data_IF_648454959871
#
_entry.id   IF_648454959871
#
_cell.length_a   1.000
_cell.length_b   1.000
_cell.length_c   1.000
_cell.angle_alpha   90.00
_cell.angle_beta   90.00
_cell.angle_gamma   90.00
#
_symmetry.space_group_name_H-M   'P 1'
#
loop_
_entity.id
_entity.type
_entity.pdbx_description
1 polymer ?
#
# COMPACT_ATOMS: atom_id res chain seq x y z
N UNK A 1 4.76 -6.41 6.97
CA UNK A 1 3.99 -5.29 6.42
C UNK A 1 4.80 -5.32 5.19
N UNK A 2 4.73 -4.65 3.57
CA UNK A 2 5.83 -4.44 2.78
C UNK A 2 5.35 -2.85 2.42
N UNK A 3 6.62 -2.24 2.55
CA UNK A 3 6.66 -0.88 2.23
C UNK A 3 7.18 -0.60 0.43
N UNK A 4 6.37 0.26 -0.27
CA UNK A 4 6.86 0.40 -1.49
C UNK A 4 6.64 1.87 -1.33
N UNK A 5 7.69 2.43 -2.33
CA UNK A 5 8.58 3.46 -2.06
C UNK A 5 8.46 3.97 -3.25
N UNK A 6 7.95 5.35 -4.06
CA UNK A 6 7.50 5.65 -5.17
C UNK A 6 7.95 6.76 -5.51
N UNK A 7 8.62 6.93 -6.72
CA UNK A 7 8.96 8.24 -6.87
C UNK A 7 8.93 9.06 -8.14
N UNK A 8 8.73 10.32 -8.57
CA UNK A 8 7.97 10.81 -9.55
C UNK A 8 7.97 10.10 -11.16
N UNK A 9 9.27 9.67 -10.98
CA UNK A 9 10.26 8.53 -12.33
C UNK A 9 9.58 6.91 -12.29
N UNK A 10 8.55 7.02 -11.46
CA UNK A 10 8.26 5.35 -10.88
C UNK A 10 7.36 5.28 -12.38
N UNK A 11 7.41 4.12 -12.95
CA UNK A 11 6.51 3.61 -13.90
C UNK A 11 5.07 2.90 -12.93
N UNK A 12 4.00 3.67 -13.44
CA UNK A 12 2.86 3.47 -12.98
C UNK A 12 2.49 1.88 -12.78
N UNK A 13 2.72 0.81 -13.97
CA UNK A 13 2.41 -0.16 -14.07
C UNK A 13 2.93 -1.18 -13.56
N UNK A 14 4.28 -0.81 -13.41
CA UNK A 14 5.47 -1.50 -12.58
C UNK A 14 5.04 -1.45 -11.09
N UNK A 15 4.51 -0.36 -10.46
CA UNK A 15 4.23 -0.24 -9.06
C UNK A 15 3.24 -0.52 -8.83
N UNK A 16 2.21 -0.65 -9.72
CA UNK A 16 0.85 -1.56 -9.54
C UNK A 16 0.83 -3.28 -9.40
N UNK A 17 1.50 -3.31 -10.71
CA UNK A 17 2.27 -4.94 -10.02
C UNK A 17 2.73 -5.47 -9.30
N UNK A 18 4.09 -4.53 -8.48
CA UNK A 18 4.43 -4.77 -7.17
C UNK A 18 3.22 -4.47 -5.75
N UNK A 19 2.86 -3.74 -6.48
CA UNK A 19 1.19 -3.58 -5.05
C UNK A 19 0.38 -5.08 -5.08
N UNK A 20 0.03 -5.12 -6.72
CA UNK A 20 -1.14 -5.96 -6.44
C UNK A 20 -0.56 -7.36 -5.74
N UNK A 21 1.37 -7.49 -6.12
CA UNK A 21 1.46 -8.79 -5.54
C UNK A 21 1.86 -8.99 -4.08
N UNK A 22 2.27 -7.82 -3.55
CA UNK A 22 2.18 -7.31 -2.40
C UNK A 22 0.95 -7.90 -1.98
N UNK A 23 0.11 -6.96 -1.87
CA UNK A 23 -1.57 -7.34 -1.66
C UNK A 23 -2.32 -8.79 -1.61
N UNK A 24 -1.92 -9.44 -2.54
CA UNK A 24 -2.01 -10.96 -2.54
C UNK A 24 -1.46 -11.63 -1.63
N UNK A 25 -0.11 -11.13 -1.48
CA UNK A 25 0.89 -11.88 -0.46
C UNK A 25 0.14 -11.74 1.28
N UNK A 26 0.01 -10.38 1.56
CA UNK A 26 -0.17 -9.89 2.56
C UNK A 26 -1.25 -9.27 3.36
N UNK A 27 -2.28 -9.09 2.30
CA UNK A 27 -3.71 -8.29 2.36
C UNK A 27 -3.25 -6.80 2.33
N UNK A 28 -2.33 -6.31 2.43
CA UNK A 28 -1.92 -4.82 2.28
C UNK A 28 -0.61 -4.29 1.90
N UNK A 29 -0.25 -2.96 1.79
CA UNK A 29 0.50 -3.02 1.46
C UNK A 29 1.16 -1.39 1.80
N UNK A 30 2.10 -0.86 2.37
CA UNK A 30 2.03 0.86 2.66
C UNK A 30 2.81 1.30 1.45
N UNK A 31 2.68 2.17 0.76
CA UNK A 31 3.17 3.02 -0.13
C UNK A 31 3.22 4.47 0.21
N UNK A 32 4.89 4.75 0.51
CA UNK A 32 5.28 6.15 0.97
C UNK A 32 5.48 6.92 -0.20
N UNK A 33 4.91 7.93 0.02
CA UNK A 33 5.43 9.29 -1.23
C UNK A 33 5.51 10.79 -0.55
N UNK A 34 6.22 11.19 -1.44
CA UNK A 34 6.62 12.72 -0.93
C UNK A 34 6.44 13.64 -2.51
N UNK A 35 5.95 14.61 -2.55
CA UNK A 35 5.51 15.41 -3.71
C UNK A 35 4.27 15.14 -4.17
N UNK A 36 3.56 16.18 -5.24
CA UNK A 36 2.58 16.11 -5.41
C UNK A 36 3.04 14.38 -6.80
N UNK A 37 3.94 15.28 -7.86
CA UNK A 37 4.49 13.86 -8.68
C UNK A 37 4.20 12.83 -8.77
N UNK A 38 4.73 12.01 -7.60
CA UNK A 38 4.12 10.62 -6.69
C UNK A 38 3.56 10.46 -6.00
N UNK A 39 2.93 11.40 -5.44
CA UNK A 39 1.57 10.86 -5.11
C UNK A 39 0.31 10.91 -6.63
N UNK A 40 0.56 11.38 -7.79
CA UNK A 40 0.28 11.51 -8.75
C UNK A 40 0.15 10.13 -9.57
N UNK A 41 1.52 9.49 -9.25
CA UNK A 41 1.60 8.60 -9.95
C UNK A 41 1.50 7.06 -8.74
N UNK A 42 1.66 7.40 -7.86
CA UNK A 42 1.50 6.40 -6.85
C UNK A 42 -0.38 6.45 -7.04
N UNK A 43 -1.49 7.43 -7.01
CA UNK A 43 -2.67 7.13 -7.33
C UNK A 43 -2.50 6.47 -8.37
N UNK A 44 -2.64 6.60 -9.48
CA UNK A 44 -1.95 5.73 -10.91
C UNK A 44 -2.23 4.57 -10.42
N UNK A 45 -0.90 4.41 -9.74
CA UNK A 45 -0.59 3.29 -9.65
C UNK A 45 -2.02 1.84 -8.99
N UNK A 46 -2.43 2.64 -8.37
CA UNK A 46 -3.47 2.27 -7.00
C UNK A 46 -4.56 1.97 -7.92
N UNK A 47 -5.01 2.80 -9.06
CA UNK A 47 -6.04 2.44 -10.33
C UNK A 47 -6.12 1.31 -11.08
N UNK A 48 -4.69 0.82 -11.54
CA UNK A 48 -4.11 0.21 -12.29
C UNK A 48 -4.06 -1.08 -11.51
N UNK A 49 -3.69 -0.75 -10.15
CA UNK A 49 -3.84 -2.59 -9.48
C UNK A 49 -5.03 -2.99 -9.08
N UNK A 50 -6.11 -2.12 -8.89
CA UNK A 50 -7.52 -2.00 -8.59
C UNK A 50 -8.25 -3.25 -9.59
N UNK A 51 -7.57 -2.96 -10.91
CA UNK A 51 -8.06 -3.86 -12.67
C UNK A 51 -6.94 -4.79 -12.17
N UNK A 52 -5.87 -5.20 -11.81
CA UNK A 52 -5.26 -6.72 -11.66
C UNK A 52 -6.47 -7.12 -10.57
N UNK A 53 -6.82 -7.11 -9.67
CA UNK A 53 -7.23 -7.64 -8.72
C UNK A 53 -8.64 -7.73 -8.43
N UNK A 54 -9.13 -7.07 -9.27
CA UNK A 54 -10.81 -7.30 -9.43
C UNK A 54 -11.22 -9.05 -9.67
N UNK A 55 -10.35 -9.65 -10.52
CA UNK A 55 -10.57 -10.97 -11.00
C UNK A 55 -11.03 -12.00 -9.62
N UNK A 56 -9.93 -10.87 -8.83
CA UNK A 56 -9.70 -12.02 -7.84
C UNK A 56 -10.64 -11.34 -6.31
N UNK A 57 -11.44 -10.98 -6.70
CA UNK A 57 -12.58 -10.37 -5.77
C UNK A 57 -11.92 -9.93 -4.60
N UNK A 58 -10.79 -8.91 -5.00
CA UNK A 58 -10.37 -8.30 -4.25
C UNK A 58 -10.56 -6.62 -4.58
N UNK A 59 -11.51 -6.01 -3.46
CA UNK A 59 -11.31 -4.77 -3.81
C UNK A 59 -11.00 -3.66 -2.91
N UNK A 60 -9.41 -2.76 -3.75
CA UNK A 60 -8.45 -2.50 -3.46
C UNK A 60 -9.12 -0.94 -2.90
N UNK A 61 -8.37 -0.57 -1.61
CA UNK A 61 -8.98 0.87 -0.90
C UNK A 61 -7.61 1.18 -0.41
N UNK A 62 -7.39 2.61 -0.48
CA UNK A 62 -6.51 3.26 -0.18
C UNK A 62 -6.82 4.26 0.94
N UNK A 63 -5.92 4.25 2.35
CA UNK A 63 -6.05 5.36 3.18
C UNK A 63 -4.97 5.87 3.85
N UNK A 64 -5.16 7.21 3.16
CA UNK A 64 -4.25 7.84 3.68
C UNK A 64 -4.16 8.86 4.78
N UNK A 65 -2.55 9.06 5.13
CA UNK A 65 -2.14 9.61 6.61
C UNK A 65 -0.95 10.15 6.38
N UNK A 66 -0.65 10.76 7.02
CA UNK A 66 1.12 11.74 7.36
C UNK A 66 1.84 10.99 7.99
N UNK A 67 3.16 10.72 7.47
CA UNK A 67 4.37 10.35 8.08
C UNK A 67 5.50 11.47 8.15
N UNK A 68 6.36 10.82 9.60
CA UNK A 68 7.38 11.99 9.24
C UNK A 68 8.72 10.81 8.94
N UNK A 69 9.66 11.64 7.97
CA UNK A 69 10.60 10.85 7.42
C UNK A 69 11.43 11.41 7.65
N UNK A 70 13.18 10.96 7.16
CA UNK A 70 14.20 11.87 7.85
C UNK A 70 14.88 11.46 6.52
N UNK A 71 15.00 12.64 5.47
CA UNK A 71 16.08 12.06 4.56
C UNK A 71 17.58 12.89 4.48
N UNK A 72 18.43 12.69 4.68
CA UNK A 72 19.95 13.16 4.48
C UNK A 72 19.84 14.12 6.31
N UNK A 73 19.32 13.34 7.12
CA UNK A 73 19.34 13.87 8.48
C UNK A 73 18.37 15.23 7.95
N UNK A 74 17.01 15.48 7.76
CA UNK A 74 16.26 16.39 7.97
C UNK A 74 15.03 15.87 7.85
N UNK A 75 14.17 16.04 8.55
CA UNK A 75 12.62 15.58 9.05
C UNK A 75 12.19 16.14 7.71
N UNK A 76 11.29 15.61 7.23
CA UNK A 76 10.57 15.41 5.95
C UNK A 76 8.58 14.96 6.40
N UNK A 77 7.63 15.82 5.80
CA UNK A 77 6.26 15.02 6.11
C UNK A 77 6.20 14.15 4.93
N UNK A 78 5.73 13.01 5.24
CA UNK A 78 5.41 12.48 3.82
C UNK A 78 3.84 12.26 3.99
N UNK A 79 3.88 11.55 2.82
CA UNK A 79 2.37 10.77 2.90
C UNK A 79 2.41 9.55 2.66
N UNK A 80 1.58 8.60 3.69
CA UNK A 80 1.69 7.46 3.95
C UNK A 80 0.71 6.47 3.39
N UNK A 81 0.38 5.48 1.84
CA UNK A 81 -0.68 5.50 2.02
C UNK A 81 -1.02 4.20 1.87
N UNK A 82 -2.42 3.60 2.93
CA UNK A 82 -2.06 2.23 2.99
C UNK A 82 -3.26 1.52 2.30
N UNK A 83 -2.64 0.81 1.83
CA UNK A 83 -3.64 0.09 0.54
C UNK A 83 -3.98 -1.22 0.86
N UNK A 84 -5.15 -1.61 0.76
CA UNK A 84 -5.50 -2.70 1.39
C UNK A 84 -6.74 -3.36 1.01
N UNK A 85 -7.04 -4.47 0.75
CA UNK A 85 -8.62 -5.07 0.15
C UNK A 85 -9.63 -5.00 1.47
N UNK A 86 -10.15 -4.19 0.86
CA UNK A 86 -11.51 -3.62 1.79
C UNK A 86 -11.91 -4.53 1.91
N UNK A 87 -12.17 -5.62 1.22
CA UNK A 87 -13.13 -7.33 2.00
C UNK A 87 -11.89 -8.10 3.13
N UNK A 88 -11.11 -7.65 3.38
CA UNK A 88 -9.96 -8.54 3.91
C UNK A 88 -10.27 -10.06 3.52
N UNK A 89 -9.99 -10.14 2.38
CA UNK A 89 -10.45 -11.41 1.85
C UNK A 89 -8.98 -12.20 1.43
N UNK A 90 -8.21 -11.55 1.37
CA UNK A 90 -6.54 -12.18 1.45
C UNK A 90 -5.96 -11.79 2.90
N UNK A 91 -5.64 -13.02 3.72
CA UNK A 91 -5.23 -13.25 4.83
C UNK A 91 -3.56 -13.43 4.68
N UNK A 92 -2.79 -12.79 5.85
CA UNK A 92 -1.55 -12.31 5.58
C UNK A 92 -1.14 -13.84 6.63
N UNK A 93 0.26 -14.25 5.73
CA UNK A 93 1.25 -15.11 6.50
C UNK A 93 0.53 -15.08 8.02
N UNK A 94 0.95 -13.89 8.16
CA UNK A 94 1.30 -14.07 9.64
C UNK A 94 0.04 -13.65 10.33
N UNK A 95 -1.35 -13.89 9.56
CA UNK A 95 -2.66 -13.53 10.38
C UNK A 95 -2.92 -14.32 11.70
N UNK A 96 -2.33 -15.35 11.58
CA UNK A 96 -2.80 -16.29 12.71
C UNK A 96 -2.41 -16.22 13.94
N UNK A 97 -1.43 -15.79 13.54
CA UNK A 97 -0.54 -15.28 15.76
C UNK A 97 -0.97 -13.39 15.56
N UNK A 98 -1.31 -13.18 14.66
CA UNK A 98 -1.75 -11.92 14.84
C UNK A 98 -3.06 -11.85 15.10
N UNK A 99 -3.99 -12.65 14.89
CA UNK A 99 -5.23 -12.80 15.29
C UNK A 99 -5.61 -12.93 16.80
N UNK A 100 -4.61 -13.69 17.43
CA UNK A 100 -4.89 -13.93 18.81
C UNK A 100 -4.44 -12.66 19.74
N UNK A 101 -4.11 -11.80 19.20
CA UNK A 101 -3.50 -10.66 19.87
C UNK A 101 -4.67 -9.78 19.31
N UNK A 102 -4.56 -9.35 18.46
CA UNK A 102 -5.07 -8.31 17.76
C UNK A 102 -6.60 -8.61 18.26
N UNK A 103 -6.94 -9.30 18.41
CA UNK A 103 -8.02 -8.86 18.19
C UNK A 103 -8.71 -8.33 18.98
N UNK A 104 -8.20 -7.59 19.67
CA UNK A 104 -7.67 -6.11 19.75
C UNK A 104 -8.00 -4.47 19.39
N UNK A 105 -7.17 -5.07 17.82
CA UNK A 105 -6.97 -3.98 17.08
C UNK A 105 -8.35 -3.98 16.48
N UNK A 106 -8.64 -4.31 16.16
CA UNK A 106 -9.28 -4.37 15.25
C UNK A 106 -10.38 -3.36 15.23
#
# INVERSE_FOLDING_TARGET
>A
METLKVSSKSNPNSVAGAMAGAVRRYGSVDVQVIGAGTLNQAVKAIAIARGFLASSDIDLVCIPSFTDIEIDGEGRTALRLAVEDRGHRVQPATAIQTIQTSVSST
#
